data_IF_324940849739
#
_entry.id   IF_324940849739
#
_cell.length_a   1.000
_cell.length_b   1.000
_cell.length_c   1.000
_cell.angle_alpha   90.00
_cell.angle_beta   90.00
_cell.angle_gamma   90.00
#
_symmetry.space_group_name_H-M   'P 1'
#
loop_
_entity.id
_entity.type
_entity.pdbx_description
1 polymer ?
#
# COMPACT_ATOMS: atom_id res chain seq x y z
N UNK A 1 29.90 -16.62 -8.22
CA UNK A 1 30.74 -16.47 -9.47
C UNK A 1 29.42 -15.97 -10.68
N UNK A 2 29.84 -14.71 -10.85
CA UNK A 2 29.12 -13.66 -11.53
C UNK A 2 30.33 -14.38 -12.88
N UNK A 3 29.39 -14.65 -14.07
CA UNK A 3 29.70 -14.67 -15.41
C UNK A 3 28.88 -14.59 -16.21
N UNK A 4 29.32 -13.68 -17.89
CA UNK A 4 28.16 -13.21 -18.62
C UNK A 4 27.59 -14.05 -19.79
N UNK A 5 26.36 -14.22 -19.38
CA UNK A 5 25.70 -15.80 -20.26
C UNK A 5 25.67 -14.62 -22.05
N UNK A 6 26.06 -15.57 -22.81
CA UNK A 6 26.33 -15.39 -24.29
C UNK A 6 25.16 -15.14 -24.77
N UNK A 7 23.88 -15.48 -24.32
CA UNK A 7 22.50 -15.75 -25.14
C UNK A 7 22.36 -13.67 -25.04
N UNK A 8 23.12 -13.12 -24.20
CA UNK A 8 22.51 -11.84 -23.75
C UNK A 8 23.35 -10.88 -24.99
N UNK A 9 24.87 -11.20 -25.10
CA UNK A 9 25.30 -10.21 -26.39
C UNK A 9 24.61 -10.51 -27.28
N UNK A 10 24.55 -9.42 -28.06
CA UNK A 10 24.07 -8.82 -29.40
C UNK A 10 24.66 -8.78 -30.56
N UNK A 11 25.78 -8.72 -30.23
CA UNK A 11 27.40 -8.72 -31.36
C UNK A 11 27.45 -10.52 -31.17
N UNK A 12 28.23 -10.73 -32.32
CA UNK A 12 29.06 -11.92 -32.26
C UNK A 12 30.23 -11.68 -31.07
N UNK A 13 30.44 -12.55 -29.96
CA UNK A 13 31.82 -12.56 -29.04
C UNK A 13 32.81 -13.77 -29.38
N UNK A 14 33.69 -13.35 -29.51
CA UNK A 14 35.02 -13.92 -30.11
C UNK A 14 35.54 -14.87 -29.07
N UNK A 15 35.98 -16.64 -29.31
CA UNK A 15 36.57 -17.80 -28.72
C UNK A 15 37.32 -17.00 -27.22
N UNK A 16 38.37 -16.23 -27.75
CA UNK A 16 39.53 -15.34 -27.54
C UNK A 16 38.61 -14.89 -25.98
N UNK A 17 37.67 -14.45 -26.09
CA UNK A 17 36.90 -13.93 -24.55
C UNK A 17 36.16 -14.82 -23.59
N UNK A 18 36.31 -16.05 -24.01
CA UNK A 18 36.01 -17.03 -22.57
C UNK A 18 36.60 -17.11 -22.02
N UNK A 19 36.30 -17.31 -20.37
CA UNK A 19 36.81 -17.84 -19.93
C UNK A 19 37.12 -19.13 -19.85
N UNK A 20 38.34 -19.93 -19.51
CA UNK A 20 39.03 -21.17 -19.56
C UNK A 20 38.65 -21.88 -18.71
N UNK A 21 37.76 -21.40 -17.53
CA UNK A 21 37.78 -21.77 -15.70
C UNK A 21 36.11 -22.10 -16.27
N UNK A 22 35.11 -21.08 -16.71
CA UNK A 22 33.88 -21.54 -16.43
C UNK A 22 33.22 -21.22 -17.80
N UNK A 23 33.96 -20.96 -18.82
CA UNK A 23 33.29 -21.13 -20.42
C UNK A 23 32.61 -20.08 -20.36
N UNK A 24 32.18 -19.24 -19.97
CA UNK A 24 31.28 -17.86 -20.04
C UNK A 24 32.38 -16.54 -20.78
N UNK A 25 31.80 -15.57 -20.80
CA UNK A 25 32.24 -14.55 -21.28
C UNK A 25 32.93 -14.42 -20.27
N UNK A 26 34.21 -14.08 -20.34
CA UNK A 26 35.32 -13.32 -19.08
C UNK A 26 34.21 -11.83 -18.73
N UNK A 27 34.32 -11.87 -16.98
CA UNK A 27 33.82 -10.93 -15.98
C UNK A 27 35.19 -10.11 -15.47
N UNK A 28 35.56 -8.75 -15.59
CA UNK A 28 36.54 -8.47 -15.36
C UNK A 28 37.50 -9.28 -15.37
N UNK A 29 38.38 -9.14 -17.07
CA UNK A 29 38.97 -10.09 -17.33
C UNK A 29 40.67 -9.85 -16.88
N UNK A 30 41.34 -10.49 -16.74
CA UNK A 30 42.59 -11.14 -16.18
C UNK A 30 43.18 -12.23 -16.84
N UNK A 31 44.50 -11.74 -17.22
CA UNK A 31 44.81 -12.47 -18.07
C UNK A 31 46.34 -13.80 -16.98
N UNK A 32 46.23 -15.17 -18.01
CA UNK A 32 47.98 -16.09 -17.31
C UNK A 32 48.51 -15.48 -17.94
N UNK A 33 50.14 -15.33 -16.62
CA UNK A 33 50.85 -15.02 -16.94
C UNK A 33 51.95 -15.67 -17.83
N UNK A 34 51.36 -16.82 -17.82
CA UNK A 34 52.37 -18.23 -18.65
C UNK A 34 51.72 -17.96 -19.91
N UNK A 35 50.54 -18.29 -20.51
CA UNK A 35 49.70 -18.62 -21.55
C UNK A 35 48.63 -17.73 -22.06
N UNK A 36 48.58 -16.05 -21.57
CA UNK A 36 47.67 -15.30 -22.01
C UNK A 36 46.24 -15.27 -22.39
N UNK A 37 45.53 -16.68 -21.61
CA UNK A 37 44.58 -16.88 -21.61
C UNK A 37 43.61 -16.04 -20.66
N UNK A 38 42.48 -15.95 -21.30
CA UNK A 38 41.49 -14.73 -19.89
C UNK A 38 40.79 -15.67 -18.96
N UNK A 39 40.34 -15.11 -17.63
CA UNK A 39 39.43 -15.68 -16.87
C UNK A 39 39.14 -14.56 -15.98
N UNK A 40 37.59 -14.71 -16.04
CA UNK A 40 37.31 -14.15 -15.14
C UNK A 40 37.80 -13.36 -13.51
N UNK A 41 38.36 -12.68 -13.13
CA UNK A 41 38.94 -12.26 -12.30
C UNK A 41 38.39 -13.09 -10.65
N UNK A 42 37.20 -13.10 -10.22
CA UNK A 42 36.55 -14.26 -10.10
C UNK A 42 36.98 -15.79 -9.78
N UNK A 43 37.28 -16.06 -10.64
CA UNK A 43 37.33 -17.46 -11.58
C UNK A 43 39.56 -17.41 -11.10
N UNK A 44 40.36 -16.52 -11.38
CA UNK A 44 41.13 -17.09 -11.33
C UNK A 44 41.53 -17.10 -9.97
N UNK A 45 40.39 -16.53 -9.02
CA UNK A 45 40.99 -16.45 -7.01
C UNK A 45 40.45 -17.65 -6.67
N UNK A 46 39.76 -18.34 -7.50
CA UNK A 46 39.57 -19.51 -6.95
C UNK A 46 40.33 -20.93 -7.39
N UNK A 47 41.67 -20.84 -7.84
CA UNK A 47 42.41 -22.26 -8.55
C UNK A 47 43.51 -21.25 -8.68
N UNK A 48 44.43 -22.27 -8.13
CA UNK A 48 45.95 -22.40 -7.91
C UNK A 48 46.81 -22.72 -9.35
N UNK A 49 45.60 -23.14 -10.15
CA UNK A 49 46.94 -23.68 -11.44
C UNK A 49 45.90 -23.52 -12.70
N UNK A 50 46.49 -22.96 -14.03
CA UNK A 50 46.09 -22.63 -15.28
C UNK A 50 45.27 -23.91 -15.89
N UNK A 51 43.99 -24.00 -16.01
CA UNK A 51 43.31 -24.83 -16.74
C UNK A 51 43.57 -24.84 -18.38
N UNK A 52 44.25 -24.09 -18.93
CA UNK A 52 45.02 -24.22 -20.27
C UNK A 52 46.11 -24.64 -19.83
N UNK A 53 47.18 -24.35 -19.49
CA UNK A 53 48.71 -24.62 -19.63
C UNK A 53 49.31 -25.37 -18.10
N UNK A 54 48.36 -26.06 -17.22
CA UNK A 54 48.45 -26.47 -16.00
C UNK A 54 49.58 -25.90 -15.34
N UNK A 55 49.86 -24.38 -15.32
CA UNK A 55 51.30 -24.12 -14.33
C UNK A 55 50.72 -23.32 -13.53
N UNK A 56 51.40 -23.02 -12.73
CA UNK A 56 51.12 -22.40 -11.63
C UNK A 56 50.42 -21.29 -12.07
N UNK A 57 48.71 -21.12 -11.27
CA UNK A 57 48.39 -19.39 -12.09
C UNK A 57 48.90 -18.52 -11.16
N UNK A 58 49.90 -17.32 -12.01
CA UNK A 58 50.31 -15.75 -11.85
C UNK A 58 48.85 -15.11 -13.13
N UNK A 59 48.27 -14.28 -12.06
CA UNK A 59 47.54 -13.46 -13.19
C UNK A 59 48.18 -11.59 -13.18
N UNK A 60 48.79 -11.89 -14.37
CA UNK A 60 48.19 -9.94 -14.77
C UNK A 60 47.38 -9.65 -15.33
N UNK A 61 47.47 -8.13 -15.35
CA UNK A 61 46.53 -7.23 -16.17
C UNK A 61 45.99 -7.60 -17.52
N UNK A 62 45.30 -8.16 -17.88
CA UNK A 62 44.59 -7.86 -19.33
C UNK A 62 45.11 -6.97 -20.36
N UNK A 63 45.86 -6.81 -21.40
CA UNK A 63 46.32 -6.60 -22.19
C UNK A 63 45.69 -5.24 -22.93
N UNK A 64 46.10 -3.70 -23.22
CA UNK A 64 44.64 -2.75 -23.62
C UNK A 64 44.22 -2.74 -25.08
N UNK A 65 44.72 -4.06 -25.56
CA UNK A 65 44.32 -3.72 -26.86
C UNK A 65 43.34 -4.89 -26.87
N UNK A 66 43.46 -6.01 -25.92
CA UNK A 66 41.96 -6.88 -25.53
C UNK A 66 40.57 -6.32 -25.02
N UNK A 67 41.11 -5.05 -24.08
CA UNK A 67 40.52 -4.39 -23.00
C UNK A 67 39.53 -3.81 -24.18
N UNK A 68 39.85 -3.08 -25.06
CA UNK A 68 39.49 -2.49 -26.16
C UNK A 68 38.63 -2.85 -26.55
N UNK A 69 38.85 -4.22 -27.28
CA UNK A 69 37.87 -5.05 -28.17
C UNK A 69 36.70 -5.29 -27.31
N UNK A 70 37.17 -6.15 -26.49
CA UNK A 70 36.25 -6.08 -25.17
C UNK A 70 35.30 -5.19 -24.97
N UNK A 71 35.62 -3.91 -24.41
CA UNK A 71 34.87 -2.69 -24.41
C UNK A 71 34.17 -2.26 -25.30
N UNK A 72 34.04 -2.91 -26.62
CA UNK A 72 33.17 -3.15 -27.78
C UNK A 72 31.87 -4.18 -27.98
N UNK A 73 32.50 -5.33 -27.13
CA UNK A 73 30.93 -6.02 -26.62
C UNK A 73 29.78 -5.57 -26.40
N UNK A 74 28.76 -5.97 -27.11
CA UNK A 74 27.66 -5.32 -26.76
C UNK A 74 26.47 -6.02 -26.23
N UNK A 75 25.71 -6.07 -25.37
CA UNK A 75 24.94 -7.07 -24.65
C UNK A 75 23.39 -6.36 -24.01
N UNK A 76 22.31 -7.26 -24.04
CA UNK A 76 21.22 -6.70 -22.98
C UNK A 76 21.52 -6.81 -21.86
N UNK A 77 20.63 -6.00 -20.94
CA UNK A 77 20.64 -6.08 -19.65
C UNK A 77 20.12 -7.51 -19.69
N UNK A 78 20.40 -7.85 -17.87
CA UNK A 78 19.82 -9.05 -17.81
C UNK A 78 18.40 -9.08 -17.02
N UNK A 79 18.05 -7.89 -17.00
CA UNK A 79 16.50 -7.74 -16.97
C UNK A 79 15.56 -7.73 -17.95
N UNK A 80 16.21 -8.04 -18.92
CA UNK A 80 15.28 -7.97 -20.56
C UNK A 80 14.11 -8.21 -20.47
N UNK A 81 14.37 -10.12 -20.07
CA UNK A 81 13.07 -10.55 -19.92
C UNK A 81 11.94 -9.85 -19.14
N UNK A 82 12.24 -9.29 -18.05
CA UNK A 82 11.47 -7.95 -17.35
C UNK A 82 10.78 -6.74 -17.92
N UNK A 83 11.50 -6.71 -18.76
CA UNK A 83 11.13 -5.43 -19.41
C UNK A 83 12.16 -4.66 -20.07
N UNK A 84 13.04 -4.56 -19.44
CA UNK A 84 13.97 -3.75 -19.29
C UNK A 84 14.56 -3.57 -21.13
N UNK A 85 14.29 -2.62 -21.77
CA UNK A 85 14.78 -2.64 -23.04
C UNK A 85 16.68 -1.84 -23.35
N UNK A 86 17.29 -1.80 -22.46
CA UNK A 86 18.56 -1.54 -22.34
C UNK A 86 19.57 -2.12 -22.59
N UNK A 87 20.25 -2.23 -23.95
CA UNK A 87 20.68 -3.02 -24.44
C UNK A 87 22.45 -1.76 -24.74
N UNK A 88 23.27 -2.20 -24.90
CA UNK A 88 24.69 -1.13 -25.19
C UNK A 88 25.85 -1.75 -25.42
N UNK A 89 27.59 -0.91 -24.75
CA UNK A 89 28.64 -1.88 -24.72
C UNK A 89 28.49 -2.87 -23.57
N UNK A 90 29.16 -3.12 -23.12
CA UNK A 90 29.63 -3.86 -21.96
C UNK A 90 29.98 -3.20 -20.14
N UNK A 91 30.23 -2.31 -20.46
CA UNK A 91 30.92 -1.12 -19.77
C UNK A 91 29.56 -0.22 -19.21
N UNK A 92 29.24 -0.17 -20.05
CA UNK A 92 27.30 0.89 -20.11
C UNK A 92 25.97 -0.32 -19.05
N UNK A 93 26.12 -1.06 -20.24
CA UNK A 93 25.07 -2.09 -19.65
C UNK A 93 25.50 -2.63 -18.47
N UNK A 94 26.90 -2.90 -17.82
CA UNK A 94 27.15 -3.25 -16.54
C UNK A 94 27.06 -2.31 -15.40
N UNK A 95 27.11 -0.88 -15.58
CA UNK A 95 27.02 0.03 -14.97
C UNK A 95 25.64 0.23 -14.64
N UNK A 96 24.28 0.40 -16.32
CA UNK A 96 22.76 0.36 -15.84
C UNK A 96 22.41 -0.68 -14.66
N UNK A 97 23.33 -2.15 -14.88
CA UNK A 97 22.42 -3.02 -13.94
C UNK A 97 22.24 -2.86 -12.66
N UNK A 98 23.40 -2.01 -11.85
CA UNK A 98 23.10 -1.61 -10.16
C UNK A 98 21.98 -0.64 -9.87
N UNK A 99 21.82 0.42 -10.87
CA UNK A 99 20.51 0.87 -10.98
C UNK A 99 19.43 0.50 -11.58
N UNK A 100 19.04 -0.29 -12.13
CA UNK A 100 17.94 -0.84 -13.24
C UNK A 100 16.50 -0.63 -12.70
N UNK A 101 15.67 -0.01 -13.30
CA UNK A 101 14.51 -0.24 -12.54
C UNK A 101 13.89 -1.18 -12.75
N UNK A 102 14.02 -2.21 -14.02
CA UNK A 102 13.29 -3.51 -13.65
C UNK A 102 13.86 -5.02 -13.13
N UNK A 103 14.91 -4.34 -12.17
CA UNK A 103 15.23 -5.31 -11.27
C UNK A 103 14.45 -6.00 -10.31
N UNK A 104 14.44 -6.87 -10.00
CA UNK A 104 13.47 -7.47 -8.98
C UNK A 104 14.10 -7.58 -7.58
N UNK A 105 13.98 -6.63 -6.58
CA UNK A 105 14.05 -6.94 -5.20
C UNK A 105 12.90 -7.62 -4.55
N UNK A 106 13.77 -7.94 -3.13
CA UNK A 106 12.98 -8.46 -1.93
C UNK A 106 12.96 -7.45 -0.91
N UNK A 107 11.50 -7.22 -0.38
CA UNK A 107 11.49 -6.25 0.55
C UNK A 107 12.38 -7.03 1.97
N UNK A 108 13.36 -5.20 1.95
CA UNK A 108 13.99 -6.38 3.87
C UNK A 108 13.27 -5.56 4.52
N UNK A 109 12.33 -5.46 4.59
CA UNK A 109 11.36 -5.40 6.12
C UNK A 109 10.90 -6.99 6.48
N UNK A 110 11.42 -7.78 7.63
CA UNK A 110 11.24 -8.71 7.87
C UNK A 110 9.41 -9.59 8.31
N UNK A 111 8.41 -8.84 7.95
CA UNK A 111 7.23 -9.03 8.17
C UNK A 111 6.58 -9.20 6.49
N UNK A 112 7.50 -8.81 5.86
CA UNK A 112 7.04 -8.38 4.32
C UNK A 112 7.66 -9.75 3.26
N UNK A 113 7.11 -10.46 2.62
CA UNK A 113 7.75 -11.63 1.92
C UNK A 113 6.82 -10.94 0.45
N UNK A 114 6.93 -9.86 -0.05
CA UNK A 114 6.72 -9.20 -1.38
C UNK A 114 8.00 -9.04 -2.46
N UNK A 115 8.50 -9.74 -3.07
CA UNK A 115 9.04 -9.46 -4.08
C UNK A 115 8.80 -8.17 -5.39
N UNK A 116 9.03 -6.88 -5.51
CA UNK A 116 8.69 -6.08 -6.43
C UNK A 116 10.10 -5.74 -7.56
N UNK A 117 9.41 -5.02 -8.90
CA UNK A 117 10.74 -4.83 -9.12
C UNK A 117 10.60 -2.96 -8.84
N UNK A 118 11.89 -2.59 -9.01
CA UNK A 118 11.99 -1.20 -8.51
C UNK A 118 11.30 -0.32 -9.40
N UNK A 119 10.89 -0.37 -10.10
CA UNK A 119 9.91 0.62 -11.15
C UNK A 119 8.42 0.69 -10.27
N UNK A 120 8.13 -0.77 -9.98
CA UNK A 120 6.90 -0.51 -9.05
C UNK A 120 6.81 -0.06 -7.53
N UNK A 121 7.84 0.48 -7.37
CA UNK A 121 7.75 0.87 -5.36
C UNK A 121 7.21 1.92 -5.52
N UNK A 122 6.72 2.20 -4.22
CA UNK A 122 5.64 3.07 -4.08
C UNK A 122 6.55 4.15 -3.50
N UNK A 123 7.88 3.92 -2.83
CA UNK A 123 8.90 5.01 -2.19
C UNK A 123 9.89 5.23 -3.01
N UNK A 124 10.71 5.88 -2.66
CA UNK A 124 12.58 6.10 -2.68
C UNK A 124 13.67 5.31 -2.19
N UNK A 125 12.92 4.86 -1.33
CA UNK A 125 13.71 3.97 -0.71
C UNK A 125 14.13 2.31 -1.46
N UNK A 126 15.77 2.55 -1.70
CA UNK A 126 16.00 0.97 -2.46
C UNK A 126 16.03 -0.51 -1.66
N UNK A 127 15.33 -0.20 -0.39
CA UNK A 127 15.15 -1.41 -0.10
C UNK A 127 13.79 -2.17 0.39
N UNK A 128 13.20 -0.92 0.37
CA UNK A 128 11.18 -1.49 0.99
C UNK A 128 10.66 -1.34 0.06
N UNK A 129 9.26 -1.92 -0.23
CA UNK A 129 8.14 -1.64 -1.17
C UNK A 129 7.13 -0.77 -0.81
N UNK A 130 7.32 -0.06 0.28
CA UNK A 130 6.31 0.81 0.50
C UNK A 130 6.48 1.51 1.49
N UNK A 131 6.02 3.17 1.39
CA UNK A 131 6.09 4.09 3.22
C UNK A 131 6.11 3.21 4.39
N UNK A 132 4.95 1.95 4.25
CA UNK A 132 4.56 1.47 5.74
C UNK A 132 5.75 0.48 6.28
N UNK A 133 6.24 -0.26 5.14
CA UNK A 133 7.83 -0.67 5.08
C UNK A 133 8.69 -0.53 5.67
N UNK A 134 9.27 0.93 4.72
CA UNK A 134 10.04 2.03 5.32
C UNK A 134 9.92 2.30 7.11
N UNK A 135 8.78 2.35 7.45
CA UNK A 135 8.31 2.57 9.41
C UNK A 135 9.02 1.31 9.51
N UNK A 136 8.31 0.37 9.40
CA UNK A 136 8.61 -0.98 10.30
C UNK A 136 10.15 -1.28 10.37
N UNK A 137 10.91 -0.89 9.11
CA UNK A 137 12.01 -1.44 8.91
C UNK A 137 12.87 -0.01 9.70
N UNK A 138 12.89 0.95 9.41
CA UNK A 138 13.03 2.46 10.68
C UNK A 138 13.13 1.93 12.10
N UNK A 139 12.21 1.27 12.31
CA UNK A 139 11.48 1.05 14.01
C UNK A 139 12.16 0.03 14.18
N UNK A 140 12.37 -1.22 13.86
CA UNK A 140 13.49 -2.20 13.93
C UNK A 140 14.81 -2.21 14.33
N UNK A 141 15.18 -0.75 13.30
CA UNK A 141 16.54 -0.06 13.46
C UNK A 141 16.35 0.48 14.63
N UNK A 142 15.95 1.31 14.97
CA UNK A 142 15.24 1.93 16.43
C UNK A 142 15.68 1.07 17.78
N UNK A 143 14.92 0.05 17.76
CA UNK A 143 14.69 -0.77 18.28
C UNK A 143 16.51 -1.82 18.74
N UNK A 144 16.87 -2.17 17.56
CA UNK A 144 18.56 -2.75 17.49
C UNK A 144 19.35 -1.94 17.96
N UNK A 145 19.24 -0.65 18.14
CA UNK A 145 20.36 0.59 18.47
C UNK A 145 20.13 1.45 19.57
N UNK A 146 19.39 1.16 20.07
CA UNK A 146 19.04 2.00 21.76
C UNK A 146 18.23 0.97 22.68
N UNK A 147 18.95 1.60 24.23
CA UNK A 147 18.04 0.74 25.05
C UNK A 147 16.60 0.42 24.31
N UNK A 148 16.36 -1.07 24.38
CA UNK A 148 14.80 -1.81 23.78
C UNK A 148 13.63 -1.24 24.94
N UNK A 149 14.02 -1.29 26.34
CA UNK A 149 12.99 -1.29 27.39
C UNK A 149 12.23 0.54 27.44
N UNK A 150 13.68 1.45 26.82
CA UNK A 150 13.03 2.93 26.89
C UNK A 150 12.19 3.05 25.91
N UNK A 151 12.10 2.69 24.70
CA UNK A 151 12.05 3.07 23.50
C UNK A 151 10.18 2.18 23.43
N UNK A 152 10.06 1.00 24.09
CA UNK A 152 8.93 0.31 24.17
C UNK A 152 7.84 0.84 25.02
N UNK A 153 8.70 1.64 26.26
CA UNK A 153 8.20 2.41 27.75
C UNK A 153 7.55 3.57 26.36
N UNK A 154 8.52 4.58 26.23
CA UNK A 154 7.92 5.74 25.52
C UNK A 154 6.49 5.40 24.72
N UNK A 155 7.28 4.47 23.72
CA UNK A 155 6.21 3.52 22.45
C UNK A 155 4.33 3.52 23.57
N UNK A 156 4.74 2.96 23.91
CA UNK A 156 3.21 2.31 24.96
C UNK A 156 2.62 3.46 25.64
N UNK A 157 3.91 4.25 26.16
CA UNK A 157 3.46 5.75 26.84
C UNK A 157 2.28 6.87 25.51
N UNK A 158 3.16 6.57 24.41
CA UNK A 158 2.48 7.52 23.71
C UNK A 158 0.84 6.94 22.34
N UNK A 159 0.92 5.80 22.94
CA UNK A 159 -0.06 4.58 22.29
C UNK A 159 -1.33 4.81 23.56
N UNK A 160 -0.53 4.48 24.76
CA UNK A 160 -1.92 5.04 25.83
C UNK A 160 -2.66 6.40 25.33
N UNK A 161 -1.46 7.51 25.82
CA UNK A 161 -1.83 8.97 25.44
C UNK A 161 -3.45 8.73 24.12
N UNK A 162 -2.43 8.66 23.54
CA UNK A 162 -3.43 9.15 21.95
C UNK A 162 -5.05 7.65 22.18
N UNK A 163 -4.68 6.78 22.68
CA UNK A 163 -5.93 5.73 23.06
C UNK A 163 -7.06 6.76 24.13
N UNK A 164 -6.39 7.08 25.04
CA UNK A 164 -6.86 8.02 26.01
C UNK A 164 -7.84 9.29 25.23
N UNK A 165 -6.96 10.13 24.63
CA UNK A 165 -7.77 11.67 23.87
C UNK A 165 -8.66 10.57 23.17
N UNK A 166 -8.41 10.11 21.59
CA UNK A 166 -9.72 9.24 20.99
C UNK A 166 -10.74 9.10 22.10
N UNK A 167 -10.60 8.00 22.64
CA UNK A 167 -11.46 7.77 23.68
C UNK A 167 -12.27 8.82 24.35
N UNK A 168 -11.82 9.83 24.90
CA UNK A 168 -12.33 10.95 25.38
C UNK A 168 -13.57 11.55 24.63
N UNK A 169 -12.55 11.75 23.23
CA UNK A 169 -13.32 12.53 21.51
C UNK A 169 -14.56 11.96 21.32
N UNK A 170 -14.70 10.52 21.78
CA UNK A 170 -15.96 9.18 21.09
C UNK A 170 -16.75 9.09 22.35
N UNK A 171 -16.38 9.78 23.28
CA UNK A 171 -17.39 9.68 25.06
C UNK A 171 -18.33 11.16 24.57
N UNK A 172 -17.61 12.20 24.26
CA UNK A 172 -17.90 13.66 24.20
C UNK A 172 -19.23 13.55 23.04
N UNK A 173 -18.95 12.74 21.85
CA UNK A 173 -19.76 12.60 20.74
C UNK A 173 -20.81 11.89 21.09
N UNK A 174 -20.86 10.76 21.79
CA UNK A 174 -21.56 10.33 21.79
C UNK A 174 -22.71 10.65 23.38
N UNK A 175 -22.42 11.56 24.20
CA UNK A 175 -22.92 12.10 25.48
C UNK A 175 -23.67 13.23 24.77
N UNK A 176 -22.73 14.18 23.11
CA UNK A 176 -24.23 15.00 22.75
C UNK A 176 -25.12 14.32 22.13
N UNK A 177 -25.21 13.38 21.85
CA UNK A 177 -26.06 12.14 20.62
C UNK A 177 -27.05 12.01 21.60
N UNK A 178 -26.27 11.64 22.74
CA UNK A 178 -27.42 11.43 24.01
C UNK A 178 -28.21 12.46 24.23
N UNK A 179 -27.85 13.55 24.64
CA UNK A 179 -28.67 14.56 25.25
C UNK A 179 -29.67 15.63 24.39
N UNK A 180 -29.17 14.76 22.48
CA UNK A 180 -30.25 14.96 21.33
C UNK A 180 -31.43 14.50 21.63
N UNK A 181 -31.14 12.91 21.80
CA UNK A 181 -32.17 11.92 21.74
C UNK A 181 -32.81 11.97 23.18
N UNK A 182 -33.02 12.43 24.57
CA UNK A 182 -33.53 12.89 25.53
C UNK A 182 -34.46 14.21 24.84
N UNK A 183 -33.77 15.15 24.39
CA UNK A 183 -34.92 16.53 24.29
C UNK A 183 -35.93 15.91 23.28
N UNK A 184 -35.55 15.32 22.28
CA UNK A 184 -36.26 14.68 21.34
C UNK A 184 -37.49 14.02 21.86
N UNK A 185 -37.44 13.03 22.89
CA UNK A 185 -37.77 12.32 23.64
C UNK A 185 -39.22 13.16 24.56
N UNK A 186 -38.27 13.93 25.57
CA UNK A 186 -39.31 14.87 26.02
C UNK A 186 -40.26 15.96 24.80
N UNK A 187 -39.76 16.15 23.79
CA UNK A 187 -40.52 16.82 22.86
C UNK A 187 -41.83 15.59 22.29
N UNK A 188 -41.65 14.16 22.29
CA UNK A 188 -42.34 13.17 21.40
C UNK A 188 -43.67 13.30 23.02
N UNK A 189 -43.17 12.88 24.07
CA UNK A 189 -43.88 12.57 25.52
C UNK A 189 -45.06 13.75 25.68
N UNK A 190 -44.37 15.37 25.42
CA UNK A 190 -45.26 16.34 25.39
C UNK A 190 -46.72 16.73 24.15
N UNK A 191 -45.83 15.85 22.92
CA UNK A 191 -47.02 15.70 21.94
C UNK A 191 -47.99 14.80 22.32
N UNK A 192 -47.14 13.41 22.54
CA UNK A 192 -48.59 12.47 23.13
C UNK A 192 -49.50 12.71 24.10
N UNK A 193 -49.06 13.44 24.67
CA UNK A 193 -49.85 13.98 26.11
C UNK A 193 -51.09 14.84 25.35
N UNK A 194 -50.98 15.95 24.73
CA UNK A 194 -51.47 16.74 23.71
C UNK A 194 -52.62 15.93 23.41
N UNK A 195 -51.66 15.25 22.48
CA UNK A 195 -52.68 14.21 21.25
C UNK A 195 -54.19 14.06 22.30
N UNK A 196 -53.48 12.73 23.37
CA UNK A 196 -54.22 12.37 24.33
C UNK A 196 -55.47 13.75 24.92
N UNK A 197 -55.20 14.40 24.91
CA UNK A 197 -55.97 15.57 25.95
C UNK A 197 -57.17 15.82 24.81
N UNK A 198 -56.69 16.16 23.41
CA UNK A 198 -57.60 16.10 22.37
C UNK A 198 -58.36 15.38 21.84
N UNK A 199 -57.97 14.08 21.72
CA UNK A 199 -58.87 12.94 22.00
C UNK A 199 -59.97 13.36 22.62
N UNK A 200 -59.61 13.51 24.14
CA UNK A 200 -60.83 13.25 25.26
C UNK A 200 -61.96 13.72 24.71
N UNK A 201 -61.27 15.41 24.39
CA UNK A 201 -61.88 16.58 24.14
C UNK A 201 -62.70 16.22 22.91
N UNK A 202 -62.47 15.87 21.77
CA UNK A 202 -63.13 14.92 20.83
C UNK A 202 -64.47 13.89 21.31
N UNK A 203 -64.25 13.31 21.92
CA UNK A 203 -64.68 11.97 22.53
C UNK A 203 -65.76 12.67 23.56
N UNK A 204 -65.44 13.83 24.39
CA UNK A 204 -66.21 14.50 25.30
C UNK A 204 -67.30 15.28 23.98
N UNK A 205 -66.95 15.86 23.16
CA UNK A 205 -68.03 16.83 22.34
C UNK A 205 -68.58 15.89 21.52
N UNK A 206 -68.46 14.14 21.59
CA UNK A 206 -68.85 13.30 20.91
C UNK A 206 -70.19 12.68 21.61
N UNK A 207 -70.23 12.75 22.83
CA UNK A 207 -71.26 12.37 24.12
C UNK A 207 -72.16 13.23 24.12
N UNK A 208 -71.38 14.51 24.06
CA UNK A 208 -72.32 15.56 24.42
C UNK A 208 -73.42 16.38 23.06
N UNK A 209 -72.97 15.98 21.95
CA UNK A 209 -73.99 16.60 20.87
C UNK A 209 -73.87 15.52 19.79
N UNK A 210 -75.51 15.13 19.47
CA UNK A 210 -75.28 13.77 18.26
C UNK A 210 -75.09 14.67 16.86
N UNK A 211 -74.45 13.75 16.22
CA UNK A 211 -73.92 14.06 14.85
C UNK A 211 -75.59 14.47 14.10
N UNK A 212 -75.13 16.14 13.53
CA UNK A 212 -76.00 16.49 12.21
C UNK A 212 -75.95 16.12 10.87
N UNK A 213 -76.69 16.11 10.16
CA UNK A 213 -77.14 15.45 9.19
C UNK A 213 -76.71 16.46 7.87
N UNK A 214 -75.92 16.26 7.01
CA UNK A 214 -75.84 17.23 5.63
C UNK A 214 -77.14 17.18 4.63
N UNK A 215 -77.36 18.36 4.55
CA UNK A 215 -78.80 18.70 3.80
C UNK A 215 -78.27 18.75 2.21
N UNK A 216 -78.15 17.71 1.20
CA UNK A 216 -77.63 17.66 -0.03
C UNK A 216 -77.78 18.67 -0.96
N UNK A 217 -79.88 18.62 -0.46
CA UNK A 217 -80.05 20.13 -1.81
C UNK A 217 -80.24 21.02 -1.38
N UNK A 218 -80.50 21.73 0.22
CA UNK A 218 -79.99 22.65 0.84
C UNK A 218 -78.95 23.54 1.06
N UNK A 219 -77.81 22.36 0.85
CA UNK A 219 -76.10 23.08 1.31
C UNK A 219 -76.48 23.25 3.00
N UNK A 220 -77.20 23.17 3.72
CA UNK A 220 -76.85 23.02 5.02
C UNK A 220 -76.66 22.11 6.18
N UNK A 221 -76.18 22.16 7.43
CA UNK A 221 -76.84 20.79 8.37
C UNK A 221 -77.42 21.20 9.21
N UNK A 222 -78.44 19.72 9.61
CA UNK A 222 -79.50 20.18 9.96
C UNK A 222 -79.55 18.97 11.31
N UNK A 223 -79.76 19.53 12.24
CA UNK A 223 -79.59 18.37 14.13
C UNK A 223 -80.96 18.95 14.38
N UNK A 224 -81.60 17.80 14.90
CA UNK A 224 -82.92 17.82 15.91
C UNK A 224 -84.03 17.99 15.20
N UNK A 225 -84.17 18.56 14.07
CA UNK A 225 -85.46 19.00 13.31
C UNK A 225 -85.53 20.54 13.19
N UNK A 226 -84.00 21.49 14.01
CA UNK A 226 -84.15 22.66 13.87
C UNK A 226 -83.54 23.05 12.81
N UNK A 227 -83.76 24.01 11.87
CA UNK A 227 -83.44 24.50 10.47
C UNK A 227 -82.75 25.84 10.81
N UNK A 228 -82.02 26.53 11.86
CA UNK A 228 -81.06 27.26 12.04
C UNK A 228 -79.60 27.08 11.22
N UNK A 229 -79.22 27.87 10.54
CA UNK A 229 -78.08 27.77 9.71
C UNK A 229 -76.69 27.19 10.43
N UNK A 230 -76.58 27.34 11.62
CA UNK A 230 -75.69 26.88 11.88
C UNK A 230 -75.45 25.98 13.64
N UNK A 231 -76.57 24.61 13.41
CA UNK A 231 -76.20 24.34 14.63
C UNK A 231 -74.92 22.84 14.64
N UNK A 232 -74.13 23.54 15.43
CA UNK A 232 -72.64 22.92 16.22
C UNK A 232 -73.17 21.90 16.80
N UNK A 233 -74.25 20.79 16.02
CA UNK A 233 -74.82 19.98 16.83
C UNK A 233 -75.79 20.55 17.92
N UNK A 234 -76.59 19.32 18.59
CA UNK A 234 -77.81 19.78 19.18
C UNK A 234 -77.51 19.14 20.57
N UNK A 235 -77.47 19.86 21.77
CA UNK A 235 -77.71 19.18 23.11
C UNK A 235 -78.51 17.85 23.34
N UNK A 236 -78.00 16.49 23.68
CA UNK A 236 -79.61 15.74 23.75
C UNK A 236 -80.23 16.33 24.72
N UNK A 237 -81.69 16.39 24.78
CA UNK A 237 -82.74 16.49 26.28
C UNK A 237 -82.67 15.29 27.03
#
# INVERSE_FOLDING_TARGET
>A
MEHLNLGRFTCGVDDYFLCVSCNGVVYEPVECSNCEDLLCSGCADNITTCPSCHENLETRVTSRYALQIYSQLTLRCHNFLQGCNQEGLIKDTLKHQGECEYEIFQCSNPLCLESKMRIDKYCDDPLVCSENCKLVVSFDRILKTRDQNLILTTLHTYLKELKEKELAEVTEKIRKSIEILDEKLMEKEEFATEEQELRDEIEMRRKKFHPGKWHAQGKYWVCCLNKSKLALGCKPV
#
